data_IF_224150203111
#
_entry.id   IF_224150203111
#
_cell.length_a   1.000
_cell.length_b   1.000
_cell.length_c   1.000
_cell.angle_alpha   90.00
_cell.angle_beta   90.00
_cell.angle_gamma   90.00
#
_symmetry.space_group_name_H-M   'P 1'
#
loop_
_entity.id
_entity.type
_entity.pdbx_description
1 polymer ?
#
# COMPACT_ATOMS: atom_id res chain seq x y z
N UNK A 1 30.61 -53.90 -7.82
CA UNK A 1 30.97 -52.39 -7.45
C UNK A 1 30.17 -51.28 -7.62
N UNK A 2 29.88 -50.83 -6.81
CA UNK A 2 28.50 -49.94 -6.21
C UNK A 2 29.06 -48.30 -6.51
N UNK A 3 28.28 -47.99 -7.54
CA UNK A 3 28.49 -46.10 -7.95
C UNK A 3 27.71 -45.75 -6.80
N UNK A 4 29.30 -45.14 -6.24
CA UNK A 4 28.42 -43.74 -5.69
C UNK A 4 28.16 -42.49 -5.71
N UNK A 5 26.98 -42.16 -5.87
CA UNK A 5 26.03 -41.48 -5.82
C UNK A 5 26.85 -40.10 -5.43
N UNK A 6 27.04 -38.79 -6.06
CA UNK A 6 27.64 -37.16 -6.13
C UNK A 6 26.50 -36.96 -5.16
N UNK A 7 27.19 -36.71 -4.65
CA UNK A 7 25.99 -35.87 -3.00
C UNK A 7 26.06 -34.67 -3.93
N UNK A 8 25.14 -34.33 -4.78
CA UNK A 8 24.72 -33.08 -5.14
C UNK A 8 24.57 -32.31 -3.92
N UNK A 9 25.17 -30.91 -3.13
CA UNK A 9 24.58 -30.25 -2.45
C UNK A 9 24.04 -29.16 -3.01
N UNK A 10 22.39 -29.27 -3.05
CA UNK A 10 22.02 -27.85 -3.69
C UNK A 10 22.30 -26.26 -2.83
N UNK A 11 22.79 -25.73 -3.84
CA UNK A 11 23.11 -24.22 -3.63
C UNK A 11 21.95 -23.74 -3.55
N UNK A 12 21.87 -23.23 -1.74
CA UNK A 12 20.60 -22.33 -2.07
C UNK A 12 21.34 -20.85 -1.90
N UNK A 13 20.59 -20.29 -2.79
CA UNK A 13 21.09 -18.50 -3.46
C UNK A 13 19.84 -18.34 -2.55
N UNK A 14 20.59 -17.46 -1.90
CA UNK A 14 19.75 -16.15 -0.51
C UNK A 14 19.91 -14.95 -1.72
N UNK A 15 18.65 -14.36 -2.20
CA UNK A 15 18.62 -12.94 -2.76
C UNK A 15 18.48 -12.24 -1.82
N UNK A 16 19.34 -11.07 -1.70
CA UNK A 16 19.73 -9.84 -0.92
C UNK A 16 18.65 -9.41 -1.60
N UNK A 17 17.51 -9.06 -0.26
CA UNK A 17 15.98 -8.63 -0.51
C UNK A 17 16.27 -6.71 0.11
N UNK A 18 17.65 -6.54 1.00
CA UNK A 18 17.33 -5.04 1.29
C UNK A 18 17.21 -3.81 0.34
N UNK A 19 17.66 -3.67 -1.07
CA UNK A 19 17.68 -2.75 -1.98
C UNK A 19 16.25 -2.47 -2.01
N UNK A 20 15.20 -3.58 -2.45
CA UNK A 20 13.62 -4.01 -2.48
C UNK A 20 13.21 -2.93 -1.49
N UNK A 21 13.50 -3.26 -0.35
CA UNK A 21 13.16 -2.59 1.14
C UNK A 21 13.53 -1.22 1.52
N UNK A 22 14.69 -0.99 0.87
CA UNK A 22 15.32 0.74 0.75
C UNK A 22 14.08 1.54 -0.28
N UNK A 23 13.94 0.69 -1.48
CA UNK A 23 13.00 1.47 -2.53
C UNK A 23 12.16 1.55 -2.21
N UNK A 24 10.83 0.42 -1.14
CA UNK A 24 10.13 0.65 -0.87
C UNK A 24 9.43 1.45 0.07
N UNK A 25 10.74 1.75 0.98
CA UNK A 25 10.34 2.58 2.31
C UNK A 25 11.00 4.32 1.08
N UNK A 26 11.77 4.81 0.32
CA UNK A 26 11.49 5.88 -0.33
C UNK A 26 10.20 6.04 -1.19
N UNK A 27 9.50 4.95 -1.99
CA UNK A 27 8.73 5.05 -2.40
C UNK A 27 7.48 5.17 -1.23
N UNK A 28 7.38 4.77 -0.09
CA UNK A 28 6.21 5.54 1.02
C UNK A 28 6.62 6.61 1.37
N UNK A 29 7.60 7.23 1.76
CA UNK A 29 7.76 8.86 1.95
C UNK A 29 6.96 9.52 0.71
N UNK A 30 7.78 9.04 -0.57
CA UNK A 30 7.15 9.85 -1.56
C UNK A 30 5.39 9.84 -1.82
N UNK A 31 4.68 8.70 -1.35
CA UNK A 31 3.05 8.68 -1.24
C UNK A 31 2.86 9.08 -0.23
N UNK A 32 3.48 9.35 0.95
CA UNK A 32 3.30 10.22 2.02
C UNK A 32 2.96 12.08 1.83
N UNK A 33 4.14 12.25 1.05
CA UNK A 33 4.33 13.21 0.91
C UNK A 33 3.29 13.66 -0.47
N UNK A 34 3.04 13.50 -1.02
CA UNK A 34 1.75 14.04 -2.09
C UNK A 34 0.53 13.80 -1.73
N UNK A 35 0.14 12.86 -0.61
CA UNK A 35 -1.08 12.29 -0.11
C UNK A 35 -1.11 14.00 1.08
N UNK A 36 -0.12 13.93 1.80
CA UNK A 36 -0.19 14.94 3.01
C UNK A 36 -0.48 16.25 1.89
N UNK A 37 0.51 17.08 1.31
CA UNK A 37 0.11 18.23 0.51
C UNK A 37 -1.16 18.29 0.04
N UNK A 38 -1.51 17.15 -0.69
CA UNK A 38 -2.98 17.35 -1.46
C UNK A 38 -4.15 17.44 -0.40
N UNK A 39 -3.74 16.71 1.37
CA UNK A 39 -4.89 16.77 2.28
C UNK A 39 -4.87 18.11 3.11
N UNK A 40 -4.24 19.20 2.79
CA UNK A 40 -4.25 20.23 3.26
C UNK A 40 -5.18 21.35 3.46
N UNK A 41 -6.36 21.79 4.32
CA UNK A 41 -7.12 22.46 4.15
C UNK A 41 -8.57 21.71 3.93
N UNK A 42 -8.32 20.07 3.55
CA UNK A 42 -9.75 19.12 3.21
C UNK A 42 -10.43 18.78 4.49
N UNK A 43 -12.04 19.26 4.46
CA UNK A 43 -13.15 18.92 5.16
C UNK A 43 -13.74 17.44 4.32
N UNK A 44 -14.35 17.16 5.02
CA UNK A 44 -14.87 15.26 4.38
C UNK A 44 -16.14 15.42 6.24
N UNK A 45 -17.09 15.71 5.33
CA UNK A 45 -18.18 15.53 6.00
C UNK A 45 -18.66 16.53 7.62
N UNK A 46 -17.99 17.68 7.39
CA UNK A 46 -17.31 18.76 8.67
C UNK A 46 -16.23 18.39 9.54
N UNK A 47 -15.47 16.91 9.19
CA UNK A 47 -14.15 16.56 9.58
C UNK A 47 -13.10 17.04 8.98
N UNK A 48 -12.60 18.36 9.83
CA UNK A 48 -11.29 18.52 9.05
C UNK A 48 -9.98 17.52 8.83
N UNK A 49 -9.30 17.17 7.74
CA UNK A 49 -8.70 16.19 7.69
C UNK A 49 -7.31 16.35 8.12
N UNK A 50 -6.72 15.30 9.02
CA UNK A 50 -5.38 15.41 9.83
C UNK A 50 -4.12 14.28 9.31
N UNK A 51 -3.21 15.12 9.31
CA UNK A 51 -1.81 14.14 8.89
C UNK A 51 -1.34 13.04 10.24
N UNK A 52 -1.17 12.08 9.81
CA UNK A 52 -1.09 10.60 10.41
C UNK A 52 0.45 11.43 11.46
N UNK A 53 0.67 11.22 12.59
CA UNK A 53 1.96 11.73 13.44
C UNK A 53 2.83 10.78 13.69
N UNK A 54 2.38 9.44 13.81
CA UNK A 54 2.53 8.30 14.23
C UNK A 54 4.12 7.42 13.62
N UNK A 55 4.75 6.62 14.12
CA UNK A 55 5.39 6.17 13.06
C UNK A 55 4.63 5.02 12.63
N UNK A 56 5.41 4.62 11.39
CA UNK A 56 4.37 3.73 10.16
C UNK A 56 5.62 2.74 9.74
N UNK A 57 5.45 1.14 9.50
CA UNK A 57 6.31 0.22 9.05
C UNK A 57 6.05 0.05 7.80
N UNK A 58 6.47 0.28 6.79
CA UNK A 58 5.88 -0.59 5.45
C UNK A 58 7.01 -1.57 4.96
N UNK A 59 6.48 -2.32 4.44
CA UNK A 59 7.08 -3.99 4.15
C UNK A 59 6.23 -4.20 3.02
N UNK A 60 6.86 -5.13 2.62
CA UNK A 60 6.99 -6.21 1.46
C UNK A 60 6.61 -7.57 2.30
N UNK A 61 5.03 -8.20 2.18
CA UNK A 61 4.34 -9.25 3.03
C UNK A 61 3.70 -9.87 1.82
N UNK A 62 3.86 -11.13 2.23
CA UNK A 62 3.13 -12.04 1.29
C UNK A 62 1.60 -11.66 1.83
N UNK A 63 0.40 -11.07 1.37
CA UNK A 63 -0.80 -11.43 2.02
C UNK A 63 -1.69 -12.39 0.82
N UNK A 64 -1.57 -13.28 1.80
CA UNK A 64 -2.11 -14.60 1.09
C UNK A 64 -3.47 -14.55 0.92
N UNK A 65 -4.09 -14.54 -0.33
CA UNK A 65 -5.38 -14.43 -0.29
C UNK A 65 -6.08 -16.14 0.24
N UNK A 66 -6.87 -16.03 1.15
CA UNK A 66 -7.07 -17.34 1.43
C UNK A 66 -7.47 -18.28 0.53
N UNK A 67 -7.38 -19.72 -0.01
CA UNK A 67 -7.67 -20.31 -0.89
C UNK A 67 -8.90 -20.28 -1.36
N UNK A 68 -10.18 -19.97 -0.68
CA UNK A 68 -11.08 -19.95 -0.89
C UNK A 68 -11.75 -19.03 -1.82
N UNK A 69 -11.09 -17.52 -2.11
CA UNK A 69 -11.32 -16.69 -2.62
C UNK A 69 -10.00 -16.25 -3.65
N UNK A 70 -10.11 -16.39 -4.90
CA UNK A 70 -9.56 -15.84 -5.97
C UNK A 70 -9.30 -14.49 -5.91
N UNK A 71 -9.09 -13.78 -5.22
CA UNK A 71 -8.92 -12.44 -5.07
C UNK A 71 -7.55 -11.92 -4.46
N UNK A 72 -6.77 -11.34 -5.53
CA UNK A 72 -5.54 -10.85 -5.07
C UNK A 72 -5.57 -9.82 -4.17
N UNK A 73 -4.64 -9.76 -2.51
CA UNK A 73 -4.49 -8.38 -2.00
C UNK A 73 -3.71 -8.09 -2.90
N UNK A 74 -3.48 -6.59 -2.94
CA UNK A 74 -2.40 -5.91 -3.12
C UNK A 74 -1.66 -5.15 -2.06
N UNK A 75 -2.46 -4.84 -1.19
CA UNK A 75 -1.99 -4.02 -0.12
C UNK A 75 -3.04 -4.09 0.97
N UNK A 76 -2.17 -3.92 2.13
CA UNK A 76 -2.97 -3.78 3.43
C UNK A 76 -2.23 -2.92 4.87
N UNK A 77 -3.59 -2.06 4.95
CA UNK A 77 -3.29 -1.01 5.95
C UNK A 77 -3.58 -1.60 7.35
N UNK A 78 -2.86 -2.24 8.97
CA UNK A 78 -3.29 -2.77 10.12
C UNK A 78 -2.82 -1.57 10.97
N UNK A 79 -3.76 -1.28 12.16
CA UNK A 79 -3.48 -0.58 13.21
C UNK A 79 -2.86 -1.37 14.16
N UNK A 80 -1.35 -1.07 14.93
CA UNK A 80 -0.74 -1.39 16.22
C UNK A 80 -0.36 -2.52 15.95
N UNK A 81 0.05 -3.14 14.52
CA UNK A 81 0.41 -4.62 14.63
C UNK A 81 1.85 -4.57 14.59
N UNK A 82 2.74 -3.83 15.06
CA UNK A 82 3.99 -3.66 15.42
C UNK A 82 4.45 -3.06 16.66
N UNK A 83 5.09 -3.75 17.60
CA UNK A 83 5.67 -3.14 19.13
C UNK A 83 7.44 -2.98 18.64
N UNK A 84 7.62 -1.64 18.76
CA UNK A 84 8.99 -1.58 19.32
C UNK A 84 9.46 -0.55 20.38
N UNK A 85 10.60 -0.34 21.37
CA UNK A 85 10.54 0.16 22.32
C UNK A 85 8.99 0.66 23.20
N UNK A 86 8.08 -0.26 23.18
CA UNK A 86 6.54 -0.75 23.75
C UNK A 86 5.95 0.79 23.20
N UNK A 87 6.12 1.50 22.23
CA UNK A 87 5.37 1.86 20.92
C UNK A 87 5.05 0.79 20.06
N UNK A 88 3.39 1.23 19.94
CA UNK A 88 2.76 0.36 19.15
C UNK A 88 2.63 1.34 17.67
N UNK A 89 3.01 0.65 16.50
CA UNK A 89 3.10 1.11 15.35
C UNK A 89 2.69 0.72 13.94
N UNK A 90 1.64 1.10 13.70
CA UNK A 90 1.20 1.22 11.78
C UNK A 90 1.90 0.83 11.06
N UNK A 91 1.27 -0.28 10.32
CA UNK A 91 1.68 -1.26 9.29
C UNK A 91 0.95 -0.89 7.96
N UNK A 92 1.77 -0.74 7.06
CA UNK A 92 1.37 -0.79 5.24
C UNK A 92 2.22 -2.04 4.87
N UNK A 93 1.10 -2.88 4.63
CA UNK A 93 2.04 -4.19 4.04
C UNK A 93 1.37 -4.47 1.90
N UNK A 94 2.38 -4.20 1.33
CA UNK A 94 2.76 -4.43 0.26
C UNK A 94 2.82 -5.61 -0.42
N UNK A 95 1.99 -6.80 -1.06
CA UNK A 95 2.18 -7.28 -1.59
C UNK A 95 3.39 -7.22 -2.83
N UNK A 96 4.83 -8.27 -2.78
CA UNK A 96 5.53 -8.41 -3.58
C UNK A 96 5.05 -8.90 -4.96
N UNK A 97 4.14 -9.34 -5.11
CA UNK A 97 4.05 -10.25 -6.21
C UNK A 97 3.15 -8.96 -7.78
N UNK A 98 3.38 -7.71 -7.04
CA UNK A 98 2.77 -6.36 -7.60
C UNK A 98 4.21 -5.86 -8.53
N UNK A 99 5.14 -6.42 -7.78
CA UNK A 99 6.13 -5.68 -8.72
C UNK A 99 6.88 -5.93 -9.88
N UNK A 100 6.25 -7.63 -10.36
CA UNK A 100 6.66 -8.07 -11.52
C UNK A 100 6.02 -7.04 -12.51
N UNK A 101 6.51 -6.62 -14.01
CA UNK A 101 5.68 -6.26 -15.06
C UNK A 101 4.28 -5.87 -15.39
N UNK A 102 3.93 -7.67 -15.36
CA UNK A 102 2.68 -8.60 -15.56
C UNK A 102 1.75 -8.09 -14.77
N UNK A 103 1.82 -7.32 -13.73
CA UNK A 103 1.14 -7.56 -12.73
C UNK A 103 0.77 -5.98 -12.14
N UNK A 104 1.83 -5.26 -12.89
CA UNK A 104 1.45 -3.55 -12.99
C UNK A 104 2.70 -2.87 -12.78
N UNK A 105 3.81 -3.52 -11.97
CA UNK A 105 5.15 -3.05 -11.16
C UNK A 105 5.46 -2.02 -10.47
N UNK A 106 6.33 -1.32 -10.48
CA UNK A 106 6.39 0.06 -9.37
C UNK A 106 5.13 0.77 -9.71
N UNK A 107 4.22 1.00 -10.97
CA UNK A 107 3.20 1.84 -10.69
C UNK A 107 1.72 1.73 -9.59
N UNK A 108 1.78 -0.28 -9.77
CA UNK A 108 1.03 -0.66 -9.02
C UNK A 108 1.21 -0.65 -7.80
N UNK A 109 2.39 -0.84 -7.54
CA UNK A 109 3.08 -0.74 -6.03
C UNK A 109 2.98 1.08 -5.27
N UNK A 110 3.04 2.23 -6.01
CA UNK A 110 2.64 3.32 -5.69
C UNK A 110 0.81 3.68 -5.76
N UNK A 111 0.59 3.20 -6.25
CA UNK A 111 -1.21 3.36 -6.77
C UNK A 111 -1.58 2.28 -5.27
N UNK A 112 -0.85 1.18 -4.94
CA UNK A 112 -1.64 0.67 -3.94
C UNK A 112 -0.89 1.33 -2.26
N UNK A 113 0.22 1.86 -2.90
CA UNK A 113 0.84 2.50 -1.07
C UNK A 113 0.06 3.73 -1.16
N UNK A 114 -0.57 4.52 -2.20
CA UNK A 114 -1.16 6.03 -2.05
C UNK A 114 -2.78 5.36 -1.16
N UNK A 115 -2.85 4.55 -1.62
CA UNK A 115 -4.43 3.50 -1.33
C UNK A 115 -4.57 3.51 0.46
N UNK A 116 -3.59 2.32 0.80
CA UNK A 116 -3.28 2.09 2.14
C UNK A 116 -3.14 3.67 2.72
N UNK A 117 -2.50 4.55 2.51
CA UNK A 117 -2.38 5.51 3.14
C UNK A 117 -3.13 6.89 3.44
N UNK A 118 -4.08 6.51 2.15
CA UNK A 118 -5.63 7.11 2.39
C UNK A 118 -6.74 6.40 3.85
N UNK A 119 -6.40 5.96 4.25
CA UNK A 119 -6.79 4.95 5.71
C UNK A 119 -6.08 4.91 6.77
N UNK A 120 -4.82 5.21 6.26
CA UNK A 120 -4.21 5.70 7.35
C UNK A 120 -4.57 7.39 8.03
N UNK A 121 -4.65 8.12 6.46
CA UNK A 121 -5.00 9.44 7.27
C UNK A 121 -6.56 9.73 7.63
N UNK A 122 -7.58 8.81 6.97
CA UNK A 122 -8.89 8.52 7.39
C UNK A 122 -9.08 8.40 9.14
N UNK A 123 -8.35 7.36 9.74
CA UNK A 123 -7.48 6.88 11.02
C UNK A 123 -7.15 8.15 11.58
N UNK A 124 -6.35 8.88 11.54
CA UNK A 124 -5.87 9.99 11.75
C UNK A 124 -6.41 11.15 12.03
N UNK A 125 -7.64 11.26 11.40
CA UNK A 125 -8.62 12.38 11.20
C UNK A 125 -10.06 11.55 12.08
N UNK A 126 -9.85 11.10 12.25
CA UNK A 126 -11.13 10.18 12.78
C UNK A 126 -12.31 9.68 12.17
N UNK A 127 -12.04 9.55 10.44
CA UNK A 127 -12.89 9.45 9.58
C UNK A 127 -13.17 7.42 9.36
N UNK A 128 -14.40 7.14 9.70
CA UNK A 128 -14.86 6.37 9.60
C UNK A 128 -15.03 5.85 7.81
N UNK A 129 -13.88 5.49 7.45
CA UNK A 129 -13.80 5.84 5.79
C UNK A 129 -14.11 3.88 5.18
N UNK A 130 -14.64 3.15 5.79
CA UNK A 130 -14.74 1.68 5.22
C UNK A 130 -15.81 1.44 6.18
N UNK A 131 -16.81 0.19 6.00
CA UNK A 131 -17.20 -0.20 6.39
C UNK A 131 -17.45 -1.95 6.66
N UNK A 132 -18.61 -2.87 6.80
CA UNK A 132 -18.81 -4.43 7.00
C UNK A 132 -17.36 -4.76 7.29
N UNK A 133 -16.83 -4.12 8.64
CA UNK A 133 -15.42 -5.23 8.86
C UNK A 133 -14.37 -4.98 8.20
N UNK A 134 -13.79 -3.48 7.48
CA UNK A 134 -13.08 -3.00 6.30
C UNK A 134 -13.35 -3.05 5.39
N UNK A 135 -14.25 -4.24 4.79
CA UNK A 135 -14.33 -4.99 2.97
C UNK A 135 -15.18 -3.89 2.05
N UNK A 136 -15.83 -2.56 3.15
CA UNK A 136 -16.07 -2.01 2.08
C UNK A 136 -15.87 -0.19 2.16
N UNK A 137 -15.70 0.29 1.13
CA UNK A 137 -15.09 1.74 1.06
C UNK A 137 -16.28 2.31 0.78
N UNK A 138 -16.68 2.85 1.50
CA UNK A 138 -17.44 4.00 1.56
C UNK A 138 -17.51 5.25 0.86
N UNK A 139 -18.53 6.13 0.94
CA UNK A 139 -18.21 7.83 -0.03
C UNK A 139 -17.44 8.57 0.70
N UNK A 140 -16.40 8.31 2.28
CA UNK A 140 -15.85 9.10 2.92
C UNK A 140 -14.44 8.62 2.53
N UNK A 141 -14.54 7.40 2.05
CA UNK A 141 -13.26 6.51 1.27
C UNK A 141 -12.79 7.38 0.36
N UNK A 142 -14.01 7.33 -0.65
CA UNK A 142 -13.87 8.08 -2.07
C UNK A 142 -13.83 9.39 -2.18
N UNK A 143 -14.11 10.03 -1.08
CA UNK A 143 -13.77 11.57 -1.27
C UNK A 143 -12.34 11.99 -0.77
N UNK A 144 -11.54 11.19 0.01
CA UNK A 144 -10.30 11.39 0.44
C UNK A 144 -9.72 10.88 -0.72
N UNK A 145 -9.73 9.27 -1.44
CA UNK A 145 -8.92 9.13 -2.39
C UNK A 145 -9.06 10.02 -3.07
N UNK A 146 -9.90 10.98 -3.97
CA UNK A 146 -10.25 11.99 -4.91
C UNK A 146 -9.59 12.77 -4.30
N UNK A 147 -9.11 13.49 -2.93
CA UNK A 147 -9.04 14.73 -2.66
C UNK A 147 -7.36 14.58 -3.08
N UNK A 148 -6.57 13.05 -3.04
CA UNK A 148 -5.65 12.99 -3.18
C UNK A 148 -5.23 13.65 -4.48
N UNK A 149 -5.77 13.81 -5.50
CA UNK A 149 -5.35 13.91 -7.01
C UNK A 149 -5.15 13.18 -7.67
N UNK A 150 -3.97 12.04 -7.07
CA UNK A 150 -3.25 11.11 -7.73
C UNK A 150 -3.61 9.98 -8.06
N UNK A 151 -4.87 9.54 -7.08
CA UNK A 151 -6.07 8.19 -7.31
C UNK A 151 -7.08 9.15 -7.13
N UNK A 152 -7.83 7.94 -8.38
CA UNK A 152 -10.09 8.65 -7.97
C UNK A 152 -10.24 7.15 -8.08
N UNK A 153 -11.40 7.54 -6.95
CA UNK A 153 -12.56 6.58 -6.56
C UNK A 153 -13.33 6.37 -7.68
N UNK A 154 -13.63 4.84 -7.90
CA UNK A 154 -14.36 3.74 -8.58
C UNK A 154 -15.47 3.26 -8.12
N UNK A 155 -16.67 3.51 -8.29
CA UNK A 155 -17.64 2.81 -7.94
C UNK A 155 -17.61 0.99 -8.07
N UNK A 156 -17.46 0.52 -7.24
CA UNK A 156 -17.96 -0.90 -7.15
C UNK A 156 -18.74 -1.82 -6.35
N UNK A 157 -20.11 -2.20 -7.34
CA UNK A 157 -21.13 -2.86 -6.27
C UNK A 157 -20.62 -3.33 -5.15
N UNK A 158 -19.86 -4.53 -5.05
CA UNK A 158 -19.49 -5.42 -3.77
C UNK A 158 -18.59 -4.91 -2.62
N UNK A 159 -17.45 -3.78 -3.23
CA UNK A 159 -16.82 -3.79 -1.96
C UNK A 159 -17.11 -1.70 -1.85
N UNK A 160 -17.96 -1.11 -2.54
CA UNK A 160 -18.02 0.55 -2.23
C UNK A 160 -17.64 1.12 -3.95
N UNK A 161 -16.36 1.16 -3.39
CA UNK A 161 -15.25 2.12 -3.90
C UNK A 161 -13.71 1.23 -4.32
N UNK A 162 -13.38 0.95 -5.59
CA UNK A 162 -11.97 1.29 -5.24
C UNK A 162 -11.12 2.20 -5.90
N UNK A 163 -9.99 2.13 -6.14
CA UNK A 163 -8.85 3.55 -6.51
C UNK A 163 -8.47 2.92 -8.34
N UNK A 164 -8.01 4.06 -8.63
CA UNK A 164 -7.31 3.83 -10.28
C UNK A 164 -6.43 5.41 -10.15
N UNK A 165 -4.91 4.66 -10.49
CA UNK A 165 -4.38 6.57 -10.79
C UNK A 165 -5.22 7.39 -12.28
N UNK A 166 -5.07 8.48 -11.93
CA UNK A 166 -5.34 9.61 -12.48
C UNK A 166 -4.33 9.82 -13.93
N UNK A 167 -4.34 10.85 -14.83
CA UNK A 167 -2.99 11.50 -15.19
C UNK A 167 -2.39 11.93 -14.53
N UNK A 168 -2.49 13.35 -13.32
CA UNK A 168 -1.47 13.85 -12.89
C UNK A 168 -0.62 12.21 -12.01
N UNK A 169 -1.61 11.37 -11.46
CA UNK A 169 -0.75 10.36 -10.66
C UNK A 169 -0.06 9.52 -11.65
N UNK A 170 -0.31 9.22 -12.72
CA UNK A 170 0.69 8.55 -13.73
C UNK A 170 2.16 9.49 -14.10
N UNK A 171 1.81 10.89 -14.57
CA UNK A 171 2.86 11.40 -14.52
C UNK A 171 3.82 11.94 -13.18
N UNK A 172 3.07 12.23 -12.33
CA UNK A 172 4.10 11.95 -10.86
C UNK A 172 4.52 10.93 -10.49
N UNK A 173 4.28 9.67 -10.70
CA UNK A 173 5.05 8.43 -11.10
C UNK A 173 6.18 8.55 -11.90
N UNK A 174 5.72 9.05 -13.15
CA UNK A 174 6.93 9.01 -14.04
C UNK A 174 8.06 10.01 -13.75
N UNK A 175 7.34 10.78 -13.85
CA UNK A 175 8.19 12.25 -13.86
C UNK A 175 9.16 12.68 -12.15
N UNK A 176 8.47 12.55 -11.14
CA UNK A 176 8.88 12.73 -10.26
C UNK A 176 9.38 11.31 -9.32
N UNK A 177 8.76 10.48 -9.36
CA UNK A 177 9.07 9.66 -8.19
C UNK A 177 10.05 8.20 -8.91
N UNK A 178 9.91 8.39 -9.91
CA UNK A 178 10.89 7.18 -10.80
C UNK A 178 11.10 5.87 -10.55
N UNK A 179 10.89 5.25 -10.12
CA UNK A 179 10.68 4.09 -9.08
C UNK A 179 12.03 2.92 -10.09
N UNK A 180 12.63 2.44 -9.14
CA UNK A 180 14.01 1.51 -9.17
C UNK A 180 13.66 0.21 -8.94
N UNK A 181 12.58 -0.73 -9.63
CA UNK A 181 12.68 -2.17 -9.64
C UNK A 181 12.42 -2.55 -10.68
#
# INVERSE_FOLDING_TARGET
MAKKLAKVTPSVEVHDFTPYQEELQRLFYSARDVVDAAMVGVNIDGTMVKRPTGKIVATFDHLGGSRAKKATVYGHFATNQWQVDGQKLDHIAINPYMMGEATGGAEQVLHTMVHEYVHLVAKASGIEDTSNNGYFHNKRFAALANATKVICAVKVDKIGHTTQLTEAGESWIREEVQPNF
#
